data_IF_840600369503
#
_entry.id   IF_840600369503
#
_cell.length_a   1.000
_cell.length_b   1.000
_cell.length_c   1.000
_cell.angle_alpha   90.00
_cell.angle_beta   90.00
_cell.angle_gamma   90.00
#
_symmetry.space_group_name_H-M   'P 1'
#
loop_
_entity.id
_entity.type
_entity.pdbx_description
1 polymer ?
#
# COMPACT_ATOMS: atom_id res chain seq x y z
N UNK A 1 -19.26 -5.92 9.47
CA UNK A 1 -18.48 -4.77 8.53
C UNK A 1 -17.64 -4.75 9.32
N UNK A 2 -16.51 -4.61 7.93
CA UNK A 2 -15.03 -5.06 7.47
C UNK A 2 -14.86 -3.03 7.99
N UNK A 3 -14.21 -3.05 9.13
CA UNK A 3 -13.65 -1.63 9.56
C UNK A 3 -12.31 -1.65 8.84
N UNK A 4 -12.74 -0.72 7.91
CA UNK A 4 -11.52 -0.37 6.82
C UNK A 4 -11.16 0.54 7.54
N UNK A 5 -9.33 0.44 7.94
CA UNK A 5 -9.07 1.28 8.72
C UNK A 5 -8.54 2.03 8.14
N UNK A 6 -8.14 2.30 6.50
CA UNK A 6 -8.16 3.87 5.62
C UNK A 6 -8.98 4.22 5.24
N UNK A 7 -10.36 4.15 5.26
CA UNK A 7 -11.20 5.00 4.68
C UNK A 7 -11.14 5.89 5.51
N UNK A 8 -10.95 7.50 5.26
CA UNK A 8 -11.12 8.29 5.75
C UNK A 8 -12.68 8.68 5.30
N UNK A 9 -13.37 8.95 6.54
CA UNK A 9 -14.51 9.33 6.44
C UNK A 9 -14.90 10.69 6.53
N UNK A 10 -14.29 11.61 6.83
CA UNK A 10 -14.40 13.21 6.72
C UNK A 10 -13.95 13.36 5.22
N UNK A 11 -13.00 12.66 4.38
CA UNK A 11 -12.27 13.24 2.87
C UNK A 11 -13.50 12.88 1.90
N UNK A 12 -14.37 11.37 2.45
CA UNK A 12 -15.59 10.65 2.05
C UNK A 12 -16.69 11.38 2.09
N UNK A 13 -16.96 11.77 3.04
CA UNK A 13 -18.11 12.62 3.27
C UNK A 13 -17.98 13.97 2.55
N UNK A 14 -17.02 14.76 2.51
CA UNK A 14 -16.58 16.12 1.44
C UNK A 14 -16.66 15.26 0.23
N UNK A 15 -16.37 14.43 -0.41
CA UNK A 15 -16.36 13.42 -1.90
C UNK A 15 -17.93 13.15 -1.49
N UNK A 16 -18.81 12.93 -0.76
CA UNK A 16 -20.02 12.47 -1.28
C UNK A 16 -20.84 13.63 -1.49
N UNK A 17 -20.32 14.44 -0.81
CA UNK A 17 -21.61 16.23 -0.54
C UNK A 17 -21.16 16.86 -1.85
N UNK A 18 -20.10 16.98 -2.54
CA UNK A 18 -19.85 17.49 -4.04
C UNK A 18 -20.93 17.10 -5.03
N UNK A 19 -21.38 18.19 -5.56
CA UNK A 19 -22.08 17.58 -7.06
C UNK A 19 -21.42 17.79 -8.23
N UNK A 20 -21.09 16.63 -8.86
CA UNK A 20 -19.82 16.46 -9.72
C UNK A 20 -21.01 17.17 -10.62
N UNK A 21 -20.98 18.15 -11.38
CA UNK A 21 -22.00 19.04 -12.62
C UNK A 21 -21.53 18.80 -13.96
N UNK A 22 -20.46 18.86 -13.89
CA UNK A 22 -19.59 18.36 -15.42
C UNK A 22 -18.29 17.84 -15.36
N UNK A 23 -18.30 17.25 -16.27
CA UNK A 23 -16.89 16.31 -16.25
C UNK A 23 -15.94 16.76 -17.49
N UNK A 24 -16.19 18.49 -17.61
CA UNK A 24 -15.25 18.58 -18.66
C UNK A 24 -14.60 20.60 -18.09
N UNK A 25 -14.45 20.55 -16.63
CA UNK A 25 -13.99 21.46 -16.04
C UNK A 25 -12.80 21.16 -15.80
N UNK A 26 -11.63 22.49 -16.57
CA UNK A 26 -10.15 22.47 -16.10
C UNK A 26 -9.81 22.15 -14.82
N UNK A 27 -9.12 21.77 -13.90
CA UNK A 27 -8.56 22.09 -12.82
C UNK A 27 -7.54 23.22 -13.04
N UNK A 28 -7.85 24.63 -12.33
CA UNK A 28 -6.51 25.37 -11.73
C UNK A 28 -5.31 25.15 -11.80
N UNK A 29 -4.41 25.67 -11.93
CA UNK A 29 -2.83 25.37 -11.89
C UNK A 29 -2.17 25.16 -10.49
N UNK A 30 -2.94 26.17 -10.04
CA UNK A 30 -2.31 26.23 -8.23
C UNK A 30 -3.02 24.81 -7.76
N UNK A 31 -4.18 24.20 -7.96
CA UNK A 31 -4.47 22.97 -7.53
C UNK A 31 -3.85 21.75 -7.79
N UNK A 32 -2.97 21.29 -9.40
CA UNK A 32 -2.09 21.14 -9.69
C UNK A 32 -0.48 20.86 -9.30
N UNK A 33 -0.42 22.08 -8.97
CA UNK A 33 0.95 22.68 -8.30
C UNK A 33 0.89 21.96 -6.62
N UNK A 34 1.04 21.27 -6.33
CA UNK A 34 0.82 20.52 -5.14
C UNK A 34 2.50 21.14 -4.27
N UNK A 35 2.55 22.52 -3.61
CA UNK A 35 3.67 23.20 -3.12
C UNK A 35 3.63 22.70 -1.94
N UNK A 36 2.36 22.28 -1.00
CA UNK A 36 2.15 21.90 0.59
C UNK A 36 2.02 20.50 0.68
N UNK A 37 2.91 19.75 0.92
CA UNK A 37 2.48 18.56 1.13
C UNK A 37 1.98 17.79 2.05
N UNK A 38 0.31 18.10 2.30
CA UNK A 38 -0.15 17.85 3.90
C UNK A 38 -0.25 16.42 4.22
N UNK A 39 -0.06 15.51 2.95
CA UNK A 39 0.17 13.76 3.69
C UNK A 39 1.39 13.62 2.14
N UNK A 40 1.87 12.59 2.83
CA UNK A 40 3.21 11.86 2.08
C UNK A 40 2.33 10.29 1.37
N UNK A 41 3.17 9.70 0.57
CA UNK A 41 2.50 8.22 0.27
C UNK A 41 3.60 6.80 1.52
N UNK A 42 2.60 6.02 1.31
CA UNK A 42 2.75 5.20 2.46
C UNK A 42 4.34 4.68 2.13
N UNK A 43 4.89 4.66 0.73
CA UNK A 43 5.91 4.40 0.45
C UNK A 43 6.76 5.28 -0.57
N UNK A 44 8.05 5.21 -0.23
CA UNK A 44 8.49 5.75 -1.24
C UNK A 44 9.13 5.31 -2.16
N UNK A 45 8.51 5.64 -3.40
CA UNK A 45 9.21 5.35 -4.58
C UNK A 45 8.95 6.94 -5.78
N UNK A 46 9.97 6.31 -6.58
CA UNK A 46 10.38 7.30 -7.92
C UNK A 46 9.57 7.53 -8.83
N UNK A 47 9.19 8.29 -8.91
CA UNK A 47 8.36 9.49 -10.18
C UNK A 47 6.28 8.48 -9.49
N UNK A 48 6.24 8.72 -8.52
CA UNK A 48 4.52 8.49 -7.82
C UNK A 48 4.39 9.67 -7.72
N UNK A 49 2.89 9.86 -7.89
CA UNK A 49 2.06 11.25 -7.83
C UNK A 49 1.95 11.60 -6.47
N UNK A 50 1.87 12.66 -6.07
CA UNK A 50 0.90 13.16 -4.48
C UNK A 50 0.11 13.17 -4.42
N UNK A 51 -0.36 12.40 -3.24
CA UNK A 51 -1.77 12.14 -2.69
C UNK A 51 -2.35 13.02 -3.07
N UNK A 52 -2.49 14.62 -2.69
CA UNK A 52 -3.16 15.36 -2.72
C UNK A 52 -3.42 15.40 -4.48
N UNK A 53 -2.57 15.16 -5.60
CA UNK A 53 -2.72 15.63 -6.51
C UNK A 53 -4.20 14.44 -7.53
N UNK A 54 -3.88 13.06 -7.09
CA UNK A 54 -5.04 12.07 -7.00
C UNK A 54 -6.20 12.33 -6.29
N UNK A 55 -6.20 12.91 -4.97
CA UNK A 55 -7.66 13.25 -5.13
C UNK A 55 -7.96 14.65 -5.47
N UNK A 56 -7.67 15.46 -5.86
CA UNK A 56 -8.28 16.44 -6.69
C UNK A 56 -8.40 15.94 -7.73
N UNK A 57 -7.88 15.24 -8.55
CA UNK A 57 -8.67 14.19 -9.96
C UNK A 57 -9.79 13.44 -9.49
N UNK A 58 -9.80 12.98 -8.63
CA UNK A 58 -10.77 11.94 -8.36
C UNK A 58 -12.08 12.69 -8.01
N UNK A 59 -11.51 14.32 -7.40
CA UNK A 59 -12.97 14.88 -7.05
C UNK A 59 -13.43 15.94 -7.66
N UNK A 60 -12.44 16.04 -9.04
CA UNK A 60 -13.23 16.67 -10.27
C UNK A 60 -13.86 15.94 -11.26
N UNK A 61 -13.28 14.58 -11.45
CA UNK A 61 -13.73 14.03 -12.39
C UNK A 61 -14.35 12.45 -12.31
N UNK A 62 -14.16 12.30 -11.22
CA UNK A 62 -14.83 10.82 -10.74
C UNK A 62 -16.18 10.72 -10.25
N UNK A 63 -17.63 10.18 -10.87
CA UNK A 63 -18.86 10.09 -10.46
C UNK A 63 -18.42 9.02 -8.58
N UNK A 64 -19.52 9.66 -8.09
CA UNK A 64 -19.33 9.06 -6.64
C UNK A 64 -19.84 7.30 -6.53
N UNK A 65 -19.81 6.51 -7.86
CA UNK A 65 -20.21 5.37 -8.01
C UNK A 65 -18.54 4.79 -8.77
N UNK A 66 -17.36 5.86 -9.03
CA UNK A 66 -16.93 5.39 -9.98
C UNK A 66 -16.03 4.12 -9.93
N UNK A 67 -15.56 3.75 -10.25
CA UNK A 67 -14.67 2.44 -10.39
C UNK A 67 -13.19 3.16 -11.31
N UNK A 68 -12.10 3.17 -10.76
CA UNK A 68 -10.97 3.90 -10.84
C UNK A 68 -10.31 3.04 -11.56
N UNK A 69 -9.59 3.27 -12.25
CA UNK A 69 -8.42 1.98 -13.08
C UNK A 69 -6.69 3.11 -13.15
N UNK A 70 -5.67 2.37 -12.58
CA UNK A 70 -4.47 2.98 -13.11
C UNK A 70 -3.89 2.05 -13.57
N UNK A 71 -3.70 2.57 -14.81
CA UNK A 71 -2.81 1.05 -16.27
C UNK A 71 -1.32 1.33 -15.75
N UNK A 72 -0.69 2.29 -15.22
CA UNK A 72 0.53 2.35 -14.42
C UNK A 72 0.94 2.61 -12.90
N UNK A 73 0.30 1.62 -12.08
CA UNK A 73 -0.09 1.76 -10.90
C UNK A 73 0.99 1.91 -10.22
N UNK A 74 2.14 1.81 -10.27
CA UNK A 74 3.44 2.10 -9.73
C UNK A 74 3.63 1.38 -8.07
N UNK A 75 3.73 2.28 -6.86
CA UNK A 75 3.27 1.83 -5.98
C UNK A 75 2.21 1.67 -5.05
N UNK A 76 1.13 2.47 -5.82
CA UNK A 76 -0.35 2.18 -5.68
C UNK A 76 -1.10 3.82 -5.20
N UNK A 77 -0.29 4.62 -5.08
CA UNK A 77 -1.40 5.81 -4.73
C UNK A 77 -2.48 6.18 -5.08
N UNK A 78 -3.07 5.77 -6.06
CA UNK A 78 -4.00 6.21 -6.68
C UNK A 78 -5.34 5.12 -6.22
N UNK A 79 -4.78 4.15 -6.09
CA UNK A 79 -5.70 2.97 -5.57
C UNK A 79 -5.87 2.97 -4.20
N UNK A 80 -4.81 3.70 -3.53
CA UNK A 80 -4.61 4.06 -1.75
C UNK A 80 -5.91 5.23 -1.93
N UNK A 81 -5.73 6.22 -2.83
CA UNK A 81 -6.59 7.46 -2.62
C UNK A 81 -8.05 6.79 -2.83
N UNK A 82 -8.35 6.11 -3.62
CA UNK A 82 -9.47 5.89 -4.26
C UNK A 82 -9.86 5.02 -3.19
N UNK A 83 -9.64 4.28 -2.67
CA UNK A 83 -9.81 3.08 -1.22
C UNK A 83 -10.19 4.14 -0.26
N UNK A 84 -9.76 5.23 0.43
CA UNK A 84 -9.75 6.04 1.17
C UNK A 84 -11.35 7.03 0.73
N UNK A 85 -11.13 7.14 -0.51
CA UNK A 85 -12.57 7.67 -0.18
C UNK A 85 -13.98 6.04 -0.51
N UNK A 86 -13.46 5.12 -0.59
CA UNK A 86 -14.38 4.46 -0.58
C UNK A 86 -15.07 3.83 -1.91
N UNK A 87 -13.86 4.36 -2.71
CA UNK A 87 -14.13 3.90 -4.50
C UNK A 87 -13.78 2.19 -4.44
N UNK A 88 -14.35 1.54 -5.63
CA UNK A 88 -13.00 0.68 -6.54
C UNK A 88 -12.43 1.19 -6.86
N UNK A 89 -11.07 0.45 -7.27
CA UNK A 89 -10.04 0.65 -7.89
C UNK A 89 -9.33 -0.75 -8.46
N UNK A 90 -8.63 -0.47 -9.50
CA UNK A 90 -7.93 -1.68 -10.05
C UNK A 90 -6.63 -0.73 -10.73
N UNK A 91 -5.42 -1.74 -10.80
CA UNK A 91 -4.52 -1.37 -11.10
C UNK A 91 -3.46 -2.40 -11.81
N UNK A 92 -2.78 -1.86 -12.62
CA UNK A 92 -1.99 -2.45 -13.57
C UNK A 92 -0.78 -2.28 -13.47
N UNK A 93 0.41 -3.22 -13.10
CA UNK A 93 1.78 -2.81 -12.92
C UNK A 93 3.16 -3.96 -13.75
N UNK A 94 4.03 -3.20 -14.21
CA UNK A 94 4.65 -4.16 -14.92
C UNK A 94 6.25 -4.90 -14.02
N UNK A 95 6.72 -3.46 -13.35
CA UNK A 95 7.72 -3.64 -12.31
C UNK A 95 7.07 -4.67 -11.07
N UNK A 96 7.98 -5.92 -10.74
CA UNK A 96 7.40 -6.85 -10.20
C UNK A 96 7.84 -6.10 -8.38
N UNK A 97 8.60 -5.18 -7.79
CA UNK A 97 8.52 -4.12 -6.72
C UNK A 97 7.47 -3.62 -6.63
N UNK A 98 7.45 -2.96 -6.87
CA UNK A 98 6.00 -1.57 -7.51
C UNK A 98 5.25 -2.48 -7.50
N UNK A 99 4.66 -3.68 -8.05
CA UNK A 99 3.39 -4.64 -7.73
C UNK A 99 3.34 -5.04 -6.26
N UNK A 100 4.26 -5.47 -6.13
CA UNK A 100 4.39 -6.01 -4.53
C UNK A 100 4.33 -4.76 -3.70
N UNK A 101 4.39 -3.65 -3.36
CA UNK A 101 4.34 -2.94 -2.56
C UNK A 101 2.93 -2.35 -2.58
N UNK A 102 2.23 -2.24 -4.08
CA UNK A 102 0.88 -1.76 -4.29
C UNK A 102 -0.38 -2.92 -3.63
N UNK A 103 0.54 -3.89 -3.95
CA UNK A 103 -0.60 -5.12 -3.16
C UNK A 103 -0.83 -5.11 -1.38
N UNK A 104 0.08 -4.06 -0.91
CA UNK A 104 0.45 -3.68 0.69
C UNK A 104 -1.37 -3.57 0.81
N UNK A 105 -2.05 -2.63 -0.10
CA UNK A 105 -3.41 -1.72 0.03
C UNK A 105 -4.54 -3.01 -0.30
N UNK A 106 -4.21 -4.01 -0.19
CA UNK A 106 -5.20 -5.24 -0.27
C UNK A 106 -5.43 -5.29 1.34
N UNK A 107 -4.43 -5.38 2.31
CA UNK A 107 -4.66 -4.96 3.52
C UNK A 107 -5.91 -4.57 3.82
N UNK A 108 -6.32 -3.44 3.57
CA UNK A 108 -7.36 -2.76 3.51
C UNK A 108 -9.01 -3.21 3.85
N UNK A 109 -8.72 -4.56 3.01
CA UNK A 109 -10.06 -5.57 2.85
C UNK A 109 -10.45 -6.58 4.14
N UNK A 110 -9.01 -6.59 5.45
CA UNK A 110 -8.55 -7.63 6.07
C UNK A 110 -9.01 -6.81 7.44
N UNK A 111 -10.19 -7.67 7.98
CA UNK A 111 -10.37 -7.03 9.83
C UNK A 111 -8.97 -6.98 10.33
N UNK A 112 -9.22 -6.04 11.34
CA UNK A 112 -7.99 -6.08 12.36
C UNK A 112 -7.32 -7.17 12.26
N UNK A 113 -8.31 -7.96 13.36
CA UNK A 113 -8.15 -9.74 13.82
C UNK A 113 -7.40 -10.32 12.57
N UNK A 114 -7.40 -10.73 11.44
CA UNK A 114 -6.79 -11.27 10.19
C UNK A 114 -5.55 -10.26 10.23
N UNK A 115 -5.17 -9.55 10.21
CA UNK A 115 -4.05 -8.37 9.91
C UNK A 115 -3.24 -9.19 11.00
N UNK A 116 -3.50 -8.84 11.99
CA UNK A 116 -2.70 -9.14 13.73
C UNK A 116 -2.62 -10.72 13.61
N UNK A 117 -3.47 -11.56 13.22
CA UNK A 117 -3.02 -13.18 13.38
C UNK A 117 -1.52 -13.11 11.80
N UNK A 118 -1.71 -12.13 10.75
CA UNK A 118 -0.66 -12.74 9.79
C UNK A 118 0.40 -12.21 10.08
N UNK A 119 0.35 -10.93 10.60
CA UNK A 119 1.66 -10.31 11.39
C UNK A 119 2.93 -11.54 12.25
N UNK A 120 1.48 -12.04 13.45
CA UNK A 120 1.67 -12.82 14.00
C UNK A 120 2.49 -13.82 13.69
N UNK A 121 1.99 -14.59 12.96
CA UNK A 121 2.20 -15.87 11.82
C UNK A 121 3.96 -15.65 11.57
N UNK A 122 3.64 -14.36 10.53
CA UNK A 122 4.87 -13.85 10.06
C UNK A 122 6.01 -13.92 10.94
N UNK A 123 5.77 -13.71 12.28
CA UNK A 123 6.78 -13.07 12.87
C UNK A 123 7.19 -14.21 13.74
N UNK A 124 6.63 -15.34 13.74
CA UNK A 124 6.92 -16.73 14.67
C UNK A 124 7.74 -17.64 13.38
N UNK A 125 7.53 -17.79 12.19
CA UNK A 125 7.84 -17.84 11.10
C UNK A 125 9.82 -17.20 11.24
N UNK A 126 9.28 -16.20 10.83
CA UNK A 126 11.15 -15.83 10.99
C UNK A 126 11.80 -15.53 12.17
N UNK A 127 11.36 -15.27 13.54
CA UNK A 127 12.06 -16.06 14.47
C UNK A 127 12.85 -17.65 14.58
N UNK A 128 11.51 -18.65 14.22
CA UNK A 128 12.08 -19.89 13.63
C UNK A 128 13.72 -20.15 12.60
N UNK A 129 13.30 -19.68 11.58
CA UNK A 129 14.18 -19.49 10.67
C UNK A 129 15.50 -19.00 11.06
N UNK A 130 15.36 -17.89 11.32
CA UNK A 130 16.79 -16.92 11.56
C UNK A 130 16.97 -17.38 13.31
N UNK A 131 16.63 -17.98 13.87
CA UNK A 131 17.03 -18.41 15.24
C UNK A 131 17.65 -17.38 16.52
N UNK A 132 16.34 -16.08 16.00
CA UNK A 132 16.40 -15.21 16.70
C UNK A 132 15.07 -14.93 17.36
N UNK A 133 15.66 -14.81 19.28
CA UNK A 133 14.50 -15.10 20.02
C UNK A 133 13.63 -13.37 20.00
N UNK A 134 14.17 -12.66 19.13
CA UNK A 134 13.51 -11.02 18.68
C UNK A 134 13.46 -10.75 17.74
N UNK A 135 12.81 -10.59 16.79
CA UNK A 135 13.03 -9.98 15.53
C UNK A 135 13.13 -8.43 15.87
N UNK A 136 13.04 -7.74 16.92
CA UNK A 136 12.83 -6.48 17.13
C UNK A 136 14.49 -6.16 17.84
N UNK A 137 14.79 -7.37 18.94
CA UNK A 137 16.01 -7.01 19.54
C UNK A 137 17.48 -7.50 18.61
N UNK A 138 17.43 -7.60 17.49
CA UNK A 138 19.02 -7.15 16.83
C UNK A 138 19.77 -7.13 17.48
N UNK A 139 20.33 -7.45 18.49
CA UNK A 139 21.61 -7.24 18.63
C UNK A 139 22.83 -7.91 17.64
N UNK A 140 23.49 -7.36 16.93
CA UNK A 140 24.33 -7.89 16.05
C UNK A 140 25.37 -8.58 16.44
N UNK A 141 25.18 -10.28 16.73
CA UNK A 141 26.19 -11.02 17.10
C UNK A 141 25.93 -12.14 16.07
N UNK A 142 24.88 -12.54 14.93
CA UNK A 142 25.36 -13.30 14.17
C UNK A 142 25.75 -12.85 13.07
N UNK A 143 26.32 -12.83 12.03
CA UNK A 143 26.55 -12.77 10.83
C UNK A 143 26.47 -13.88 10.09
N UNK A 144 24.82 -14.21 9.50
CA UNK A 144 24.79 -14.96 8.27
C UNK A 144 25.72 -14.70 7.02
N UNK A 145 26.35 -15.64 6.73
CA UNK A 145 27.20 -15.76 5.27
C UNK A 145 25.54 -15.16 4.14
N UNK A 146 25.77 -15.06 3.23
CA UNK A 146 24.53 -14.37 1.85
C UNK A 146 24.17 -15.50 1.57
N UNK A 147 24.88 -16.87 1.38
CA UNK A 147 24.47 -18.43 1.56
C UNK A 147 23.48 -18.96 2.10
N UNK A 148 23.57 -18.77 3.20
CA UNK A 148 22.76 -19.24 4.21
C UNK A 148 21.55 -17.93 4.46
N UNK A 149 22.27 -16.75 4.31
CA UNK A 149 21.01 -15.67 4.21
C UNK A 149 19.82 -16.39 3.27
N UNK A 150 20.07 -16.67 2.02
CA UNK A 150 19.37 -16.98 0.82
C UNK A 150 18.97 -18.15 0.84
N UNK A 151 19.32 -19.03 1.38
CA UNK A 151 18.53 -20.53 1.84
C UNK A 151 17.90 -20.38 2.97
N UNK A 152 17.82 -19.69 3.62
CA UNK A 152 16.67 -19.23 4.62
C UNK A 152 15.60 -18.39 4.72
N UNK A 153 15.70 -17.51 3.52
CA UNK A 153 14.60 -16.80 2.95
C UNK A 153 13.93 -17.54 1.76
N UNK A 154 14.71 -18.73 0.82
CA UNK A 154 13.68 -19.56 0.25
C UNK A 154 12.99 -20.48 0.88
N UNK A 155 13.64 -20.98 1.73
CA UNK A 155 12.66 -21.76 2.80
C UNK A 155 10.97 -21.32 3.37
N UNK A 156 11.79 -19.92 3.82
CA UNK A 156 11.09 -18.90 4.10
C UNK A 156 9.38 -18.74 3.43
N UNK A 157 10.03 -18.57 2.15
CA UNK A 157 9.22 -18.40 1.13
C UNK A 157 7.78 -19.67 0.40
N UNK A 158 8.86 -21.00 0.92
CA UNK A 158 7.97 -22.26 0.62
C UNK A 158 7.00 -21.88 1.74
N UNK A 159 6.88 -21.52 2.90
CA UNK A 159 5.82 -21.76 3.95
C UNK A 159 5.34 -20.31 4.16
N UNK A 160 4.95 -19.46 3.41
CA UNK A 160 4.43 -18.34 3.12
C UNK A 160 3.07 -18.64 2.25
N UNK A 161 1.48 -17.68 3.10
CA UNK A 161 0.35 -17.71 2.33
C UNK A 161 0.65 -16.43 1.97
N UNK A 162 -0.15 -16.24 1.08
CA UNK A 162 -0.59 -14.97 -0.58
C UNK A 162 -0.30 -13.73 0.42
N UNK A 163 -1.11 -13.50 1.47
CA UNK A 163 -0.95 -11.98 2.27
C UNK A 163 0.37 -12.18 2.80
N UNK A 164 1.12 -13.05 3.26
CA UNK A 164 2.45 -13.25 4.24
C UNK A 164 3.41 -13.08 3.37
N UNK A 165 3.10 -13.75 2.01
CA UNK A 165 4.02 -13.76 0.99
C UNK A 165 4.50 -11.80 0.58
N UNK A 166 3.43 -11.11 0.18
CA UNK A 166 3.33 -9.87 0.31
C UNK A 166 4.02 -8.97 1.18
N UNK A 167 4.11 -9.65 2.63
CA UNK A 167 4.38 -8.83 4.04
C UNK A 167 6.35 -8.85 4.04
N UNK A 168 6.37 -9.50 3.48
CA UNK A 168 7.47 -10.39 3.57
C UNK A 168 8.90 -9.96 2.21
N UNK A 169 8.00 -9.82 0.97
CA UNK A 169 8.91 -9.41 -0.55
C UNK A 169 8.58 -7.84 -0.21
N UNK A 170 7.86 -7.08 0.30
CA UNK A 170 7.32 -5.70 0.92
C UNK A 170 8.52 -5.52 1.62
N UNK A 171 8.91 -5.86 2.89
CA UNK A 171 9.63 -5.59 3.55
C UNK A 171 11.36 -5.49 2.96
N UNK A 172 11.64 -7.15 2.15
CA UNK A 172 12.81 -7.57 1.50
C UNK A 172 13.22 -5.94 0.28
N UNK A 173 12.04 -5.97 -0.51
CA UNK A 173 11.82 -4.80 -1.16
C UNK A 173 12.57 -3.11 -0.19
N UNK A 174 12.22 -2.93 0.51
CA UNK A 174 12.26 -1.88 1.70
C UNK A 174 13.60 -1.76 1.83
N UNK A 175 14.16 -2.90 2.37
CA UNK A 175 15.44 -2.96 2.91
C UNK A 175 16.89 -2.82 1.80
N UNK A 176 16.24 -3.00 0.50
CA UNK A 176 17.28 -2.50 -0.48
C UNK A 176 17.29 -1.45 -1.48
#
# INVERSE_FOLDING_TARGET
>A
MANRLFLDNRLREKFLSQNVKEFNISLPQDILDIEDKTRSNLFSWRGQFAPQLVENLIFAYAPKTATILDPFLGSGTVVYEAGCLGLKAFGCELNPAAWILSRTYQFINLTRHKREQIITSITQKLETLLAISNFFDIQYHQTLTIEEFQQNLSELYDQLEDFESIIVHGLVILLD
#
